data_IF_871213569725
#
_entry.id   IF_871213569725
#
_cell.length_a   1.000
_cell.length_b   1.000
_cell.length_c   1.000
_cell.angle_alpha   90.00
_cell.angle_beta   90.00
_cell.angle_gamma   90.00
#
_symmetry.space_group_name_H-M   'P 1'
#
loop_
_entity.id
_entity.type
_entity.pdbx_description
1 polymer ?
#
# COMPACT_ATOMS: atom_id res chain seq x y z
N UNK A 1 29.16 -10.50 -31.57
CA UNK A 1 27.89 -10.51 -31.92
C UNK A 1 26.64 -11.07 -31.05
N UNK A 2 27.30 -12.65 -30.80
CA UNK A 2 26.35 -13.31 -30.31
C UNK A 2 26.22 -13.06 -27.92
N UNK A 3 27.62 -12.08 -27.79
CA UNK A 3 27.44 -11.76 -26.22
C UNK A 3 26.35 -10.63 -25.85
N UNK A 4 26.17 -10.10 -27.10
CA UNK A 4 25.56 -8.23 -27.91
C UNK A 4 23.98 -9.33 -27.30
N UNK A 5 23.81 -10.09 -28.08
CA UNK A 5 22.41 -10.48 -28.34
C UNK A 5 21.98 -11.38 -26.88
N UNK A 6 22.67 -11.90 -26.33
CA UNK A 6 22.67 -12.36 -24.82
C UNK A 6 22.28 -11.05 -23.96
N UNK A 7 22.91 -10.27 -23.34
CA UNK A 7 23.08 -8.82 -22.99
C UNK A 7 21.44 -8.85 -23.25
N UNK A 8 20.83 -7.81 -24.41
CA UNK A 8 20.05 -8.13 -24.60
C UNK A 8 18.32 -8.64 -24.47
N UNK A 9 19.00 -9.96 -24.69
CA UNK A 9 18.08 -11.16 -23.99
C UNK A 9 17.36 -10.86 -22.79
N UNK A 10 18.54 -11.06 -21.81
CA UNK A 10 18.50 -11.08 -20.47
C UNK A 10 18.09 -9.65 -19.96
N UNK A 11 18.23 -8.82 -20.09
CA UNK A 11 17.60 -6.88 -20.41
C UNK A 11 16.34 -7.06 -20.15
N UNK A 12 15.56 -7.20 -21.31
CA UNK A 12 14.18 -7.90 -21.87
C UNK A 12 13.54 -8.63 -20.80
N UNK A 13 14.30 -9.82 -20.55
CA UNK A 13 14.26 -10.22 -19.81
C UNK A 13 13.44 -10.17 -18.04
N UNK A 14 14.57 -9.87 -18.16
CA UNK A 14 14.08 -8.81 -16.66
C UNK A 14 12.98 -7.53 -16.21
N UNK A 15 13.11 -6.80 -17.70
CA UNK A 15 12.13 -6.29 -17.64
C UNK A 15 10.57 -7.04 -17.15
N UNK A 16 10.30 -7.85 -17.97
CA UNK A 16 9.23 -8.73 -18.00
C UNK A 16 9.21 -9.00 -16.56
N UNK A 17 10.14 -9.92 -16.39
CA UNK A 17 10.29 -10.42 -14.71
C UNK A 17 9.65 -9.12 -13.49
N UNK A 18 10.16 -7.64 -13.47
CA UNK A 18 10.21 -6.74 -12.67
C UNK A 18 8.50 -6.41 -13.34
N UNK A 19 7.61 -6.59 -14.05
CA UNK A 19 6.87 -6.10 -14.69
C UNK A 19 6.20 -6.79 -14.34
N UNK A 20 5.57 -8.05 -14.23
CA UNK A 20 4.56 -9.00 -14.12
C UNK A 20 5.01 -9.20 -11.75
N UNK A 21 6.24 -9.04 -11.76
CA UNK A 21 6.52 -8.83 -10.47
C UNK A 21 5.86 -7.88 -9.31
N UNK A 22 5.75 -6.84 -10.55
CA UNK A 22 5.53 -5.75 -9.74
C UNK A 22 3.36 -5.54 -9.65
N UNK A 23 3.02 -6.33 -10.71
CA UNK A 23 1.63 -6.17 -11.07
C UNK A 23 1.52 -7.45 -10.14
N UNK A 24 1.70 -8.57 -9.88
CA UNK A 24 1.54 -9.52 -8.86
C UNK A 24 1.56 -9.02 -7.60
N UNK A 25 2.21 -7.87 -6.93
CA UNK A 25 2.68 -7.59 -5.96
C UNK A 25 1.55 -6.24 -5.83
N UNK A 26 1.06 -5.47 -6.56
CA UNK A 26 0.06 -4.53 -6.23
C UNK A 26 -1.42 -5.11 -6.59
N UNK A 27 -1.61 -6.83 -6.83
CA UNK A 27 -3.18 -7.29 -6.43
C UNK A 27 -2.87 -7.56 -4.95
N UNK A 28 -1.50 -8.35 -4.90
CA UNK A 28 -1.96 -9.00 -3.36
C UNK A 28 -1.35 -8.10 -2.22
N UNK A 29 -0.37 -6.91 -2.67
CA UNK A 29 -0.85 -5.71 -1.66
C UNK A 29 -1.47 -5.40 -0.88
N UNK A 30 -1.87 -5.46 0.35
CA UNK A 30 -2.74 -4.75 1.58
C UNK A 30 -2.49 -2.88 0.91
N UNK A 31 -3.91 -2.90 0.86
CA UNK A 31 -3.44 -0.97 0.57
C UNK A 31 -3.21 -0.45 1.60
N UNK A 32 -3.43 -0.85 2.69
CA UNK A 32 -3.34 0.49 3.92
C UNK A 32 -4.76 -0.11 4.50
N UNK A 33 -5.51 -1.09 4.54
CA UNK A 33 -6.89 -1.43 4.96
C UNK A 33 -6.85 -0.76 6.34
N UNK A 34 -7.91 -0.11 7.34
CA UNK A 34 -8.12 0.10 8.40
C UNK A 34 -8.74 -1.14 9.02
N UNK A 35 -8.38 -1.66 10.80
CA UNK A 35 -9.07 -2.25 11.35
C UNK A 35 -9.58 -1.26 12.97
N UNK A 36 -10.64 -2.22 13.25
CA UNK A 36 -11.44 -0.86 14.38
C UNK A 36 -10.40 -0.66 15.68
N UNK A 37 -9.13 -1.71 16.00
CA UNK A 37 -8.42 -1.18 16.66
C UNK A 37 -7.33 -0.35 16.36
N UNK A 38 -7.24 -0.19 15.45
CA UNK A 38 -6.24 1.33 15.06
C UNK A 38 -7.25 2.19 14.60
N UNK A 39 -8.37 2.50 14.38
CA UNK A 39 -9.07 3.17 14.62
C UNK A 39 -9.75 4.22 16.33
N UNK A 40 -9.61 3.15 16.94
CA UNK A 40 -9.31 4.06 18.46
C UNK A 40 -8.29 4.24 18.99
N UNK A 41 -6.99 4.37 18.73
CA UNK A 41 -5.52 4.45 18.87
C UNK A 41 -5.70 6.13 19.04
N UNK A 42 -6.37 7.23 18.21
CA UNK A 42 -6.43 8.63 18.03
C UNK A 42 -6.68 9.18 18.92
N UNK A 43 -7.47 8.50 20.19
CA UNK A 43 -8.91 9.54 21.15
C UNK A 43 -8.09 9.91 21.77
N UNK A 44 -6.77 10.26 22.34
CA UNK A 44 -5.60 10.91 22.68
C UNK A 44 -5.20 12.08 22.29
N UNK A 45 -4.98 12.47 20.85
CA UNK A 45 -4.56 13.57 19.97
C UNK A 45 -5.73 14.32 19.28
N UNK A 46 -5.70 15.47 19.65
CA UNK A 46 -6.92 16.77 19.64
C UNK A 46 -6.32 17.44 18.35
N UNK A 47 -7.73 17.93 17.59
CA UNK A 47 -7.68 18.87 16.33
C UNK A 47 -7.64 18.73 15.34
N UNK A 48 -7.29 17.34 14.93
CA UNK A 48 -7.68 17.12 13.28
C UNK A 48 -9.01 16.31 12.86
N UNK A 49 -9.84 17.04 11.77
CA UNK A 49 -11.15 16.38 11.73
C UNK A 49 -10.86 14.74 11.18
N UNK A 50 -11.29 14.47 11.89
CA UNK A 50 -11.87 12.57 11.98
C UNK A 50 -13.37 12.52 11.86
N UNK A 51 -13.51 11.93 10.17
CA UNK A 51 -14.26 11.45 9.43
C UNK A 51 -14.99 9.99 9.71
N UNK A 52 -16.37 10.09 10.34
CA UNK A 52 -16.63 9.11 10.81
C UNK A 52 -17.45 7.97 9.54
N UNK A 53 -16.75 7.03 9.18
CA UNK A 53 -17.35 5.83 8.17
C UNK A 53 -18.42 5.33 9.10
N UNK A 54 -20.04 5.52 8.63
CA UNK A 54 -20.89 4.50 8.94
C UNK A 54 -21.25 3.10 8.63
N UNK A 55 -20.49 2.70 7.75
CA UNK A 55 -20.33 1.68 7.13
C UNK A 55 -19.41 0.71 7.91
N UNK A 56 -18.25 0.98 7.96
CA UNK A 56 -17.34 0.17 8.98
C UNK A 56 -17.40 0.76 10.49
N UNK A 57 -18.54 1.68 10.74
CA UNK A 57 -18.80 2.14 12.44
C UNK A 57 -16.97 2.26 12.92
N UNK A 58 -16.66 3.11 12.15
CA UNK A 58 -15.32 3.67 13.07
C UNK A 58 -14.90 4.86 12.54
N UNK A 59 -13.89 5.31 13.44
CA UNK A 59 -13.16 7.19 12.86
C UNK A 59 -12.06 6.57 12.05
N UNK A 60 -12.05 7.40 11.24
CA UNK A 60 -10.73 7.48 10.09
C UNK A 60 -10.02 8.29 10.00
N UNK A 61 -8.97 8.27 10.17
CA UNK A 61 -7.86 9.23 10.31
C UNK A 61 -8.10 10.10 9.00
N UNK A 62 -7.16 11.52 8.91
CA UNK A 62 -7.34 12.45 7.88
C UNK A 62 -7.35 11.34 6.42
N UNK A 63 -7.74 11.98 5.35
CA UNK A 63 -6.98 11.31 4.09
C UNK A 63 -7.31 10.23 4.07
N UNK A 64 -8.46 9.23 4.48
CA UNK A 64 -8.70 8.08 4.81
C UNK A 64 -10.18 7.81 4.20
N UNK A 65 -10.18 7.26 2.83
CA UNK A 65 -11.87 6.80 2.44
C UNK A 65 -12.31 5.30 2.47
N UNK A 66 -13.69 5.44 2.25
CA UNK A 66 -14.16 4.17 2.58
C UNK A 66 -14.41 3.85 0.78
N UNK A 67 -13.96 2.56 0.48
CA UNK A 67 -14.36 1.85 -0.80
C UNK A 67 -15.22 1.07 -0.85
N UNK A 68 -16.58 1.27 -1.42
CA UNK A 68 -17.66 0.44 -1.59
C UNK A 68 -16.76 -0.70 -2.35
N UNK A 69 -16.23 -0.42 -3.26
CA UNK A 69 -15.90 -2.16 -4.10
C UNK A 69 -14.74 -3.06 -3.30
N UNK A 70 -14.16 -2.44 -2.48
CA UNK A 70 -13.24 -3.01 -1.67
C UNK A 70 -13.83 -3.42 0.05
N UNK A 71 -15.17 -3.00 0.23
CA UNK A 71 -16.21 -3.06 1.46
C UNK A 71 -15.06 -2.38 2.74
N UNK A 72 -13.95 -1.58 2.68
CA UNK A 72 -13.24 -1.32 3.68
C UNK A 72 -12.93 0.10 3.48
N UNK A 73 -12.34 0.86 4.99
CA UNK A 73 -11.62 1.74 4.65
C UNK A 73 -9.81 1.47 4.81
N UNK A 74 -9.36 2.60 3.58
CA UNK A 74 -7.97 2.59 3.64
C UNK A 74 -7.36 4.03 3.54
N UNK A 75 -6.40 3.65 4.34
CA UNK A 75 -5.24 5.11 4.49
C UNK A 75 -4.69 5.34 3.10
N UNK A 76 -4.97 7.06 3.20
CA UNK A 76 -4.63 7.82 2.09
C UNK A 76 -4.74 7.06 0.98
N UNK A 77 -6.10 7.02 0.73
CA UNK A 77 -6.82 5.93 -0.59
C UNK A 77 -6.55 6.92 -1.57
N UNK A 78 -5.95 6.69 -2.77
CA UNK A 78 -5.76 6.98 -3.81
C UNK A 78 -6.95 7.22 -4.60
N UNK A 79 -7.18 5.50 -5.15
CA UNK A 79 -8.14 4.98 -5.95
C UNK A 79 -8.62 3.81 -6.43
N UNK A 80 -9.74 3.24 -5.88
CA UNK A 80 -10.09 1.67 -6.33
C UNK A 80 -9.67 1.87 -8.02
N UNK A 81 -9.23 0.56 -8.08
CA UNK A 81 -8.34 0.29 -9.69
C UNK A 81 -9.30 -0.94 -9.90
N UNK A 82 -10.14 -1.06 -10.84
CA UNK A 82 -10.92 -2.13 -10.94
C UNK A 82 -10.18 -3.29 -11.52
N UNK A 83 -9.39 -3.36 -12.55
CA UNK A 83 -8.52 -4.05 -12.92
C UNK A 83 -7.74 -4.81 -11.98
N UNK A 84 -7.24 -4.35 -10.98
CA UNK A 84 -6.53 -5.24 -10.51
C UNK A 84 -7.10 -5.72 -9.00
N UNK A 85 -8.30 -5.69 -9.54
CA UNK A 85 -9.32 -6.07 -7.76
C UNK A 85 -8.93 -5.68 -6.86
N UNK A 86 -7.90 -4.19 -6.32
CA UNK A 86 -7.54 -4.20 -5.33
C UNK A 86 -7.61 -2.21 -5.27
N UNK A 87 -7.39 -1.79 -4.22
CA UNK A 87 -7.70 -0.51 -3.73
C UNK A 87 -6.31 -0.08 -3.75
N UNK A 88 -5.94 1.06 -4.33
CA UNK A 88 -4.31 1.54 -4.42
C UNK A 88 -4.61 2.82 -2.92
N UNK A 89 -3.45 2.71 -2.52
CA UNK A 89 -3.58 3.50 -0.55
C UNK A 89 -1.86 3.18 -0.51
N UNK A 90 -1.86 4.00 0.42
CA UNK A 90 -0.83 4.30 1.44
C UNK A 90 0.52 3.18 1.33
N UNK A 91 -0.06 1.87 1.54
CA UNK A 91 0.72 0.60 1.95
C UNK A 91 1.53 0.37 0.11
N UNK A 92 0.81 0.44 -1.01
CA UNK A 92 1.01 -0.44 -2.09
C UNK A 92 1.45 0.54 -3.64
N UNK A 93 1.20 2.19 -2.50
CA UNK A 93 1.15 3.33 -4.23
C UNK A 93 2.30 2.95 -4.53
N UNK A 94 3.49 2.87 -4.21
CA UNK A 94 4.63 2.77 -4.57
C UNK A 94 4.82 1.36 -5.69
N UNK A 95 4.42 0.16 -4.89
CA UNK A 95 4.23 -1.01 -5.56
C UNK A 95 3.43 -0.26 -7.07
N UNK A 96 2.32 0.17 -7.17
CA UNK A 96 0.96 0.67 -8.03
C UNK A 96 2.17 1.33 -9.23
N UNK A 97 2.59 2.68 -8.95
CA UNK A 97 3.50 3.31 -9.63
C UNK A 97 4.81 2.49 -10.12
N UNK A 98 5.56 1.82 -9.91
CA UNK A 98 6.58 0.85 -10.50
C UNK A 98 5.76 -0.27 -11.20
N UNK A 99 4.32 -0.76 -11.25
CA UNK A 99 3.74 -1.23 -12.32
C UNK A 99 3.63 -0.56 -13.84
N UNK A 100 3.12 0.58 -13.58
CA UNK A 100 3.01 1.59 -14.20
C UNK A 100 4.36 1.86 -15.19
N UNK A 101 5.35 2.21 -14.25
CA UNK A 101 6.81 2.39 -14.85
C UNK A 101 7.26 1.11 -15.76
N UNK A 102 6.69 0.21 -15.62
CA UNK A 102 7.45 -1.17 -15.87
C UNK A 102 6.66 -1.66 -16.93
N UNK A 103 5.29 -1.24 -17.08
CA UNK A 103 4.39 -1.67 -18.13
C UNK A 103 4.90 -0.56 -19.34
N UNK A 104 5.27 0.53 -18.97
CA UNK A 104 5.20 1.69 -20.20
C UNK A 104 6.50 1.08 -20.77
N UNK A 105 7.52 1.06 -20.16
CA UNK A 105 9.16 0.67 -20.57
C UNK A 105 8.98 -1.28 -21.19
N UNK A 106 8.20 -1.68 -21.23
CA UNK A 106 8.10 -2.73 -21.92
C UNK A 106 7.00 -2.63 -22.95
N UNK A 107 6.15 -1.72 -22.79
CA UNK A 107 5.32 -1.68 -24.39
C UNK A 107 6.47 -0.39 -24.93
N UNK A 108 7.45 0.24 -25.08
CA UNK A 108 8.16 0.94 -25.90
C UNK A 108 8.85 -0.06 -26.22
N UNK A 109 9.54 -1.06 -25.44
CA UNK A 109 10.75 -2.18 -25.89
C UNK A 109 10.11 -3.16 -26.89
N UNK A 110 8.89 -3.49 -26.17
CA UNK A 110 7.60 -4.74 -27.33
C UNK A 110 7.51 -4.01 -28.74
N UNK A 111 7.37 -2.87 -28.49
CA UNK A 111 6.68 -1.87 -29.76
C UNK A 111 7.81 -1.52 -30.59
N UNK A 112 8.97 -1.50 -30.29
CA UNK A 112 10.51 -1.52 -31.54
C UNK A 112 10.69 -2.52 -31.78
N UNK A 113 10.61 -3.71 -30.18
CA UNK A 113 11.53 -4.89 -31.32
C UNK A 113 9.97 -5.83 -32.53
N UNK A 114 8.58 -5.26 -32.03
CA UNK A 114 8.19 -6.04 -33.51
C UNK A 114 8.04 -5.05 -34.11
N UNK A 115 8.42 -4.07 -34.23
CA UNK A 115 8.85 -2.62 -35.76
C UNK A 115 10.21 -3.14 -36.24
N UNK A 116 11.05 -3.24 -35.77
CA UNK A 116 12.69 -4.11 -36.26
C UNK A 116 12.40 -5.57 -36.89
N UNK A 117 11.72 -6.20 -36.05
CA UNK A 117 11.33 -7.38 -36.28
C UNK A 117 10.38 -7.76 -37.70
N UNK A 118 9.43 -6.15 -38.24
CA UNK A 118 8.47 -6.36 -39.24
C UNK A 118 9.63 -5.86 -40.57
N UNK A 119 10.71 -5.08 -39.97
CA UNK A 119 11.41 -4.12 -41.11
C UNK A 119 12.40 -5.50 -41.50
N UNK A 120 13.07 -6.19 -40.68
CA UNK A 120 14.35 -6.79 -41.15
C UNK A 120 13.67 -8.37 -41.51
N UNK A 121 12.31 -8.90 -41.16
CA UNK A 121 11.92 -9.79 -41.75
C UNK A 121 11.86 -10.47 -43.03
N UNK A 122 12.66 -11.28 -43.93
CA UNK A 122 12.74 -11.42 -45.27
C UNK A 122 11.18 -11.43 -45.90
N UNK A 123 10.76 -10.93 -46.70
CA UNK A 123 8.96 -11.19 -47.29
C UNK A 123 9.20 -12.49 -47.85
N UNK A 124 8.61 -13.53 -47.60
CA UNK A 124 8.64 -15.01 -48.74
C UNK A 124 8.14 -14.86 -49.84
N UNK A 125 8.49 -15.70 -50.70
CA UNK A 125 8.44 -15.46 -52.31
C UNK A 125 7.87 -16.25 -52.50
N UNK A 126 7.85 -17.57 -52.62
CA UNK A 126 6.59 -19.36 -52.55
C UNK A 126 6.80 -20.01 -51.71
N UNK A 127 5.37 -20.29 -51.09
CA UNK A 127 4.87 -21.55 -50.81
C UNK A 127 3.55 -21.30 -49.90
N UNK A 128 2.90 -22.20 -50.51
CA UNK A 128 0.84 -22.40 -50.69
C UNK A 128 0.37 -22.28 -49.08
N UNK A 129 1.00 -23.38 -48.02
CA UNK A 129 0.80 -23.10 -46.90
C UNK A 129 1.74 -22.27 -45.71
N UNK A 130 2.99 -21.59 -46.56
CA UNK A 130 3.78 -20.90 -46.20
C UNK A 130 2.88 -19.36 -45.77
N UNK A 131 2.35 -18.70 -46.80
CA UNK A 131 1.52 -17.40 -47.18
C UNK A 131 0.13 -17.84 -46.17
N UNK A 132 -0.49 -18.68 -45.93
CA UNK A 132 -1.17 -18.55 -44.47
C UNK A 132 -0.59 -18.30 -43.45
N UNK A 133 0.70 -19.12 -43.07
CA UNK A 133 1.35 -18.84 -42.15
C UNK A 133 1.77 -17.51 -41.88
N UNK A 134 2.50 -17.29 -43.03
CA UNK A 134 2.62 -15.66 -42.84
C UNK A 134 1.69 -14.13 -42.46
N UNK A 135 0.38 -14.64 -43.57
CA UNK A 135 -0.40 -13.48 -42.88
C UNK A 135 -1.62 -13.50 -42.04
N UNK A 136 -1.39 -14.68 -41.59
CA UNK A 136 -1.74 -15.05 -40.37
C UNK A 136 -0.62 -14.70 -38.93
N UNK A 137 0.91 -14.86 -39.00
CA UNK A 137 1.64 -14.01 -37.85
C UNK A 137 1.81 -12.53 -38.35
N UNK A 138 1.29 -11.85 -39.77
CA UNK A 138 1.48 -10.40 -39.69
C UNK A 138 -0.19 -10.47 -39.00
N UNK A 139 -1.46 -10.70 -39.44
CA UNK A 139 -2.33 -10.77 -38.31
C UNK A 139 -2.01 -10.18 -36.84
N UNK A 140 -1.74 -11.32 -36.44
CA UNK A 140 -1.17 -11.04 -35.23
C UNK A 140 -0.26 -10.28 -34.59
N UNK A 141 0.91 -10.13 -35.81
CA UNK A 141 1.75 -8.77 -34.97
C UNK A 141 0.73 -7.36 -35.10
N UNK A 142 -0.03 -7.29 -36.00
CA UNK A 142 -0.76 -6.33 -36.20
C UNK A 142 -1.65 -5.86 -34.80
N UNK A 143 -2.44 -7.09 -33.91
CA UNK A 143 -3.25 -7.50 -33.19
C UNK A 143 -2.56 -6.64 -31.93
N UNK A 144 -1.73 -7.38 -32.06
CA UNK A 144 -0.59 -7.52 -30.81
C UNK A 144 -0.14 -5.74 -30.70
N UNK A 145 0.81 -5.03 -31.65
CA UNK A 145 0.95 -3.84 -31.70
C UNK A 145 -0.41 -3.01 -31.50
N UNK A 146 -1.74 -2.96 -31.83
CA UNK A 146 -2.52 -2.28 -31.58
C UNK A 146 -2.94 -2.11 -29.84
N UNK A 147 -3.11 -3.30 -29.45
CA UNK A 147 -3.14 -3.99 -28.03
C UNK A 147 -1.64 -2.98 -26.93
N UNK A 148 -0.69 -3.05 -27.68
CA UNK A 148 0.53 -2.44 -27.00
C UNK A 148 0.26 -0.43 -26.72
N UNK A 149 -0.11 -0.51 -28.09
CA UNK A 149 0.20 1.04 -27.79
C UNK A 149 -0.99 1.18 -27.27
N UNK A 150 -2.40 0.74 -27.19
CA UNK A 150 -3.38 1.39 -26.50
C UNK A 150 -2.59 0.99 -24.56
N UNK A 151 -2.03 0.12 -24.72
CA UNK A 151 -1.61 -0.03 -23.48
C UNK A 151 -0.28 1.01 -22.50
N UNK A 152 0.18 1.37 -24.17
CA UNK A 152 1.29 1.96 -23.79
C UNK A 152 0.41 3.74 -23.17
N UNK A 153 -0.38 4.24 -24.15
CA UNK A 153 -1.46 5.28 -23.93
C UNK A 153 -1.82 5.29 -22.23
N UNK A 154 -2.39 4.40 -21.91
CA UNK A 154 -3.19 4.06 -20.94
C UNK A 154 -2.29 4.40 -19.66
N UNK A 155 -1.45 3.57 -19.68
CA UNK A 155 0.17 3.93 -18.66
C UNK A 155 0.60 5.32 -18.46
N UNK A 156 0.58 5.82 -19.81
CA UNK A 156 1.51 7.22 -20.33
C UNK A 156 0.48 8.10 -18.96
N UNK A 157 -0.94 8.21 -19.33
CA UNK A 157 -2.04 8.62 -18.91
C UNK A 157 -1.84 8.42 -17.36
N UNK A 158 -2.34 7.02 -16.62
CA UNK A 158 -1.72 7.18 -15.26
C UNK A 158 -0.77 7.65 -15.21
N UNK A 159 0.65 7.25 -15.75
CA UNK A 159 1.81 8.15 -15.05
C UNK A 159 1.98 9.60 -14.97
N UNK A 160 1.13 10.23 -15.98
CA UNK A 160 1.52 11.87 -15.60
C UNK A 160 0.07 12.32 -14.39
N UNK A 161 -0.75 11.67 -14.06
CA UNK A 161 -1.78 11.62 -13.54
C UNK A 161 -1.31 11.40 -12.35
N UNK A 162 -0.49 10.16 -11.85
CA UNK A 162 0.05 9.97 -10.26
C UNK A 162 1.04 11.18 -10.44
N UNK A 163 1.86 11.35 -11.43
CA UNK A 163 3.12 12.01 -10.69
C UNK A 163 2.99 13.30 -10.34
N UNK A 164 1.79 14.16 -11.44
CA UNK A 164 1.17 15.59 -10.57
C UNK A 164 0.53 15.33 -9.55
N UNK A 165 -0.11 14.12 -9.14
CA UNK A 165 -0.80 13.76 -7.70
C UNK A 165 0.25 14.00 -6.64
N UNK A 166 1.31 13.09 -6.90
CA UNK A 166 2.62 12.98 -5.87
C UNK A 166 3.41 14.48 -5.38
N UNK A 167 3.73 15.14 -6.98
CA UNK A 167 4.26 16.35 -6.72
C UNK A 167 3.48 17.34 -5.94
N UNK A 168 1.99 17.32 -6.05
CA UNK A 168 1.04 18.78 -5.49
C UNK A 168 0.63 17.81 -4.42
N UNK A 169 1.56 16.96 -3.65
CA UNK A 169 0.76 15.85 -2.34
C UNK A 169 -0.51 15.33 -2.38
N UNK A 170 -1.43 15.15 -3.18
CA UNK A 170 -2.54 15.16 -3.15
C UNK A 170 -3.12 13.43 -3.95
N UNK A 171 -4.41 13.02 -3.50
CA UNK A 171 -4.57 11.47 -4.16
C UNK A 171 -5.92 12.22 -5.16
N UNK A 172 -5.86 10.65 -5.94
CA UNK A 172 -7.22 10.71 -6.77
C UNK A 172 -8.70 11.44 -6.34
N UNK A 173 -9.13 10.82 -4.96
CA UNK A 173 -10.23 11.12 -4.30
C UNK A 173 -10.33 11.79 -3.58
N UNK A 174 -8.94 12.63 -3.18
CA UNK A 174 -9.13 13.71 -2.57
C UNK A 174 -9.03 15.54 -3.86
N UNK A 175 -8.71 14.95 -5.18
CA UNK A 175 -8.86 16.34 -6.17
C UNK A 175 -10.48 16.12 -6.69
N UNK A 176 -11.12 14.63 -6.72
CA UNK A 176 -12.48 14.23 -7.34
C UNK A 176 -13.39 14.80 -6.36
N UNK A 177 -13.34 14.32 -4.49
CA UNK A 177 -14.21 15.04 -3.51
C UNK A 177 -13.66 16.98 -3.22
N UNK A 178 -13.13 17.20 -4.34
CA UNK A 178 -12.87 18.65 -3.71
C UNK A 178 -12.47 18.70 -2.61
N UNK A 179 -12.01 17.98 -1.95
CA UNK A 179 -11.50 18.25 -0.75
C UNK A 179 -10.52 19.63 -0.35
N UNK A 180 -11.07 20.90 0.49
CA UNK A 180 -9.98 21.61 1.00
C UNK A 180 -8.90 21.48 1.01
N UNK A 181 -7.97 22.35 0.48
CA UNK A 181 -6.80 22.36 0.45
C UNK A 181 -5.73 22.21 1.94
N UNK A 182 -5.74 21.28 2.80
CA UNK A 182 -4.99 21.24 3.71
C UNK A 182 -3.34 21.60 4.04
N UNK A 183 -3.13 22.60 3.83
CA UNK A 183 -1.25 22.30 3.18
C UNK A 183 -0.73 20.97 4.82
N UNK A 184 -0.87 19.77 4.36
CA UNK A 184 -0.40 18.82 4.88
C UNK A 184 1.67 18.99 5.45
N UNK A 185 2.27 20.30 5.19
CA UNK A 185 3.63 20.64 5.28
C UNK A 185 4.02 20.53 3.66
N UNK A 186 4.92 21.51 3.88
CA UNK A 186 5.99 21.80 2.53
C UNK A 186 6.72 20.79 1.72
N UNK A 187 6.01 19.86 1.51
CA UNK A 187 7.35 18.36 1.32
C UNK A 187 7.98 19.53 -0.06
N UNK A 188 9.49 19.09 -0.10
CA UNK A 188 9.79 19.12 -1.57
C UNK A 188 9.75 18.10 -2.30
N UNK A 189 9.66 18.30 -4.02
CA UNK A 189 9.51 17.12 -4.99
C UNK A 189 10.00 16.40 -4.56
N UNK A 190 11.03 16.10 -3.58
CA UNK A 190 12.06 14.49 -3.74
C UNK A 190 10.87 14.41 -2.18
N UNK A 191 10.82 14.82 -1.55
CA UNK A 191 10.41 14.24 -0.30
C UNK A 191 9.41 13.72 -0.31
N UNK A 192 8.22 13.90 -1.22
CA UNK A 192 7.07 13.58 -1.77
C UNK A 192 7.24 12.34 -2.22
N UNK A 193 8.11 12.10 -3.21
CA UNK A 193 8.79 10.59 -3.44
C UNK A 193 9.21 9.74 -2.55
N UNK A 194 10.39 10.79 -1.69
CA UNK A 194 10.62 9.55 -0.58
C UNK A 194 9.51 8.89 0.57
N UNK A 195 8.73 9.68 0.68
CA UNK A 195 7.55 9.22 1.22
C UNK A 195 6.70 8.22 0.87
N UNK A 196 6.40 8.68 -0.49
CA UNK A 196 6.02 7.34 -1.23
C UNK A 196 6.37 6.14 -1.06
N UNK A 197 7.87 5.99 -1.21
CA UNK A 197 8.36 4.95 -1.58
C UNK A 197 9.25 4.38 -0.16
N UNK A 198 8.45 5.49 0.95
CA UNK A 198 8.80 5.11 2.43
C UNK A 198 10.66 4.74 2.98
N UNK A 199 11.40 5.78 1.70
CA UNK A 199 12.91 5.65 1.71
C UNK A 199 13.37 6.57 1.00
N UNK A 200 14.44 7.16 1.79
CA UNK A 200 15.52 8.60 1.29
C UNK A 200 16.94 7.91 0.36
N UNK A 201 16.52 6.44 0.15
CA UNK A 201 17.60 5.64 -0.61
C UNK A 201 17.26 5.20 -2.03
N UNK A 202 17.14 6.10 -3.05
CA UNK A 202 17.17 6.11 -4.40
C UNK A 202 17.31 4.84 -4.89
N UNK A 203 18.33 3.58 -4.32
CA UNK A 203 18.75 2.84 -5.08
C UNK A 203 17.65 1.33 -4.88
N UNK A 204 17.15 1.47 -3.63
CA UNK A 204 16.28 1.18 -3.30
C UNK A 204 14.87 0.77 -4.16
N UNK A 205 14.60 1.93 -4.86
CA UNK A 205 13.00 2.69 -5.32
C UNK A 205 12.95 1.73 -6.74
N UNK A 206 13.80 1.24 -7.61
CA UNK A 206 13.31 0.49 -8.65
C UNK A 206 12.51 -1.25 -8.08
N UNK A 207 12.84 -1.54 -7.01
CA UNK A 207 12.99 -2.86 -5.93
C UNK A 207 10.95 -3.01 -5.30
N UNK A 208 10.27 -3.67 -5.87
CA UNK A 208 8.65 -4.03 -5.41
C UNK A 208 8.71 -4.87 -3.93
N UNK A 209 9.64 -3.76 -3.31
CA UNK A 209 9.11 -4.69 -1.80
C UNK A 209 8.39 -3.86 -0.65
N UNK A 210 7.71 -4.46 -0.15
CA UNK A 210 7.11 -3.96 1.39
C UNK A 210 8.02 -3.08 2.01
N UNK A 211 7.61 -1.85 2.43
CA UNK A 211 8.37 -1.09 3.42
C UNK A 211 7.81 -0.52 4.79
N UNK A 212 8.07 -0.90 5.39
CA UNK A 212 7.55 -0.25 7.04
C UNK A 212 7.27 0.79 6.71
N UNK A 213 6.19 1.67 7.22
CA UNK A 213 6.12 3.29 7.45
C UNK A 213 7.18 3.88 8.26
N UNK A 214 7.43 5.14 7.43
CA UNK A 214 7.72 6.07 7.92
C UNK A 214 7.68 6.65 9.47
N UNK A 215 8.02 5.89 10.14
CA UNK A 215 7.86 6.82 11.58
C UNK A 215 8.42 8.24 11.24
N UNK A 216 7.88 9.57 11.67
CA UNK A 216 9.23 10.26 11.32
C UNK A 216 10.14 10.42 12.21
N UNK A 217 11.14 10.02 11.72
CA UNK A 217 12.49 10.67 12.31
C UNK A 217 12.47 11.85 12.17
N UNK A 218 12.01 13.06 11.62
CA UNK A 218 11.36 14.19 11.42
C UNK A 218 11.44 14.80 12.51
N UNK A 219 10.91 14.03 14.07
CA UNK A 219 10.45 14.73 15.80
C UNK A 219 11.54 14.29 16.05
N UNK A 220 12.90 14.36 15.54
CA UNK A 220 13.85 14.46 16.19
C UNK A 220 15.08 16.01 16.58
N UNK A 221 13.53 17.10 16.78
CA UNK A 221 14.52 17.88 17.16
C UNK A 221 13.42 18.78 17.91
N UNK A 222 13.04 17.98 18.94
CA UNK A 222 11.68 18.18 20.05
C UNK A 222 11.90 17.68 21.49
N UNK A 223 12.79 18.13 22.31
CA UNK A 223 12.89 17.26 23.85
C UNK A 223 13.44 16.07 23.90
N UNK A 224 14.19 15.85 24.41
CA UNK A 224 14.95 15.19 25.55
C UNK A 224 13.59 15.19 26.85
N UNK A 225 12.64 13.93 27.07
CA UNK A 225 12.83 13.54 28.29
C UNK A 225 12.44 12.38 28.24
N UNK A 226 13.07 11.25 28.81
CA UNK A 226 13.00 9.99 29.47
C UNK A 226 11.65 9.20 28.87
N UNK A 227 12.43 7.87 28.50
CA UNK A 227 11.04 6.75 28.73
C UNK A 227 10.67 6.16 29.66
N UNK A 228 9.28 6.55 29.83
CA UNK A 228 8.15 5.74 31.06
C UNK A 228 8.22 4.53 30.91
N UNK A 229 8.58 3.96 29.78
CA UNK A 229 8.37 2.54 29.36
C UNK A 229 9.52 1.65 30.58
N UNK A 230 10.59 2.23 31.19
CA UNK A 230 11.25 2.01 31.85
C UNK A 230 11.30 1.93 33.69
N UNK A 231 10.82 2.95 34.09
CA UNK A 231 10.08 2.88 35.14
C UNK A 231 9.46 2.44 35.21
N UNK A 232 8.07 1.53 34.73
CA UNK A 232 7.34 0.70 34.85
C UNK A 232 7.70 -0.92 35.32
N UNK A 233 9.02 -1.19 34.89
CA UNK A 233 9.74 -2.27 34.65
C UNK A 233 10.87 -2.57 36.13
N UNK A 234 10.68 -1.35 36.52
CA UNK A 234 11.95 -1.36 37.51
C UNK A 234 11.36 -1.22 39.12
N UNK A 235 9.26 -0.87 39.06
CA UNK A 235 8.85 -1.19 40.37
C UNK A 235 8.17 -2.29 40.90
N UNK A 236 7.97 -3.21 39.72
CA UNK A 236 7.78 -4.13 39.66
C UNK A 236 8.39 -5.38 40.25
N UNK A 237 9.78 -5.26 40.31
CA UNK A 237 10.98 -6.05 40.68
C UNK A 237 11.49 -5.77 42.49
N UNK A 238 11.07 -4.29 42.65
CA UNK A 238 11.09 -4.30 44.09
C UNK A 238 10.65 -4.44 45.40
N UNK A 239 8.72 -5.36 45.11
CA UNK A 239 7.98 -5.76 46.06
C UNK A 239 8.03 -7.25 46.00
N UNK A 240 9.27 -7.69 45.53
CA UNK A 240 9.67 -8.82 45.69
C UNK A 240 10.49 -9.61 47.12
N UNK A 241 10.80 -8.73 47.60
CA UNK A 241 11.61 -9.07 48.96
C UNK A 241 11.93 -8.65 49.99
N UNK A 242 11.09 -8.88 50.83
CA UNK A 242 10.81 -8.70 52.32
C UNK A 242 9.74 -8.75 52.76
N UNK A 243 8.85 -9.94 53.60
CA UNK A 243 9.82 -9.84 54.77
C UNK A 243 9.39 -11.99 55.40
N UNK A 244 9.89 -12.85 55.96
CA UNK A 244 9.51 -14.22 56.70
C UNK A 244 9.00 -13.86 57.64
N UNK A 245 8.36 -15.16 58.76
CA UNK A 245 8.05 -15.29 59.69
C UNK A 245 7.22 -14.16 60.76
N UNK A 246 5.80 -14.93 60.78
CA UNK A 246 5.14 -15.82 62.31
C UNK A 246 3.79 -16.06 61.91
N UNK A 247 3.82 -17.64 62.08
CA UNK A 247 2.44 -17.91 62.43
C UNK A 247 1.95 -17.64 64.03
N UNK A 248 0.68 -17.79 63.95
CA UNK A 248 -0.03 -18.70 65.00
C UNK A 248 -1.40 -19.26 64.16
N UNK A 249 -2.26 -20.44 64.75
CA UNK A 249 -3.11 -21.27 64.62
C UNK A 249 -4.31 -20.34 65.40
N UNK A 250 -5.50 -20.27 65.24
CA UNK A 250 -6.76 -21.14 65.26
C UNK A 250 -7.65 -20.92 64.93
N UNK A 251 -8.87 -21.41 64.71
CA UNK A 251 -10.56 -21.90 64.81
C UNK A 251 -11.18 -20.15 65.02
N UNK A 252 -11.94 -19.73 64.02
CA UNK A 252 -12.78 -19.07 64.08
C UNK A 252 -13.76 -18.71 63.30
N UNK A 253 -15.26 -19.00 62.93
CA UNK A 253 -15.69 -18.23 62.08
C UNK A 253 -16.09 -18.69 60.65
N UNK A 254 -16.33 -20.18 60.50
CA UNK A 254 -17.29 -20.94 59.64
C UNK A 254 -18.87 -20.81 60.80
N UNK A 255 -19.39 -19.57 60.43
CA UNK A 255 -20.84 -19.66 61.43
C UNK A 255 -21.67 -18.16 61.27
N UNK A 256 -22.08 -17.86 59.93
CA UNK A 256 -23.08 -17.06 59.55
C UNK A 256 -23.53 -16.68 58.03
N UNK A 257 -23.92 -17.71 57.03
CA UNK A 257 -24.95 -17.84 56.00
C UNK A 257 -25.66 -18.20 56.38
N UNK A 258 -26.73 -17.71 57.15
CA UNK A 258 -28.01 -17.74 56.97
C UNK A 258 -29.11 -16.78 57.80
N UNK A 259 -29.40 -15.63 56.99
CA UNK A 259 -30.64 -15.03 56.72
C UNK A 259 -30.37 -13.71 56.12
N UNK A 260 -31.11 -13.42 55.21
CA UNK A 260 -31.96 -12.25 54.63
C UNK A 260 -32.27 -13.00 53.01
N UNK A 261 -33.31 -13.43 52.78
CA UNK A 261 -34.00 -13.74 51.78
C UNK A 261 -35.95 -13.62 51.89
N UNK A 262 -36.04 -12.18 51.95
CA UNK A 262 -37.44 -11.90 52.39
C UNK A 262 -37.87 -10.32 52.60
N UNK A 263 -37.86 -9.57 51.03
CA UNK A 263 -39.07 -8.98 51.10
C UNK A 263 -39.12 -8.28 49.53
N UNK A 264 -40.48 -8.07 49.20
CA UNK A 264 -41.22 -7.05 48.16
C UNK A 264 -40.52 -6.94 46.80
N UNK A 265 -41.30 -7.42 45.49
CA UNK A 265 -42.44 -6.47 44.75
C UNK A 265 -42.93 -7.53 43.84
N UNK A 266 -44.58 -7.19 44.33
CA UNK A 266 -45.52 -7.44 43.29
C UNK A 266 -46.71 -6.67 43.66
N UNK A 267 -46.95 -5.92 42.49
CA UNK A 267 -48.13 -5.96 42.27
C UNK A 267 -48.83 -4.29 41.59
N UNK A 268 -49.46 -3.87 40.03
CA UNK A 268 -49.80 -3.45 39.25
C UNK A 268 -49.52 -2.24 38.74
#
# INVERSE_FOLDING_TARGET
>A
MYIYKERERNVYTSLCFNMFLSLIMSIITNPGQLYLTQALEPLLSDTTSKSYCKTCHMHRPPRSFHCSHCGHCVRRMDFHYSWLNNCVGEDNHHIFLLTIIYTLFFCITTLILTVLHFYYYPKCITCDKQIFYIKHSIWFIYTLNIILIYGLFQSLIMFVVQHLNIIMNRTTVENVLLTPVVDYTPYTKFESYADLFKTTNILLWPFPCKRQPFSSQFDSTATTTTDVASIIATTTAAAATTTTTTTPTLEALEASEEDHANHQNGLV
#
